data_IF_211982168282
#
_entry.id   IF_211982168282
#
_cell.length_a   1.000
_cell.length_b   1.000
_cell.length_c   1.000
_cell.angle_alpha   90.00
_cell.angle_beta   90.00
_cell.angle_gamma   90.00
#
_symmetry.space_group_name_H-M   'P 1'
#
loop_
_entity.id
_entity.type
_entity.pdbx_description
1 polymer ?
#
# COMPACT_ATOMS: atom_id res chain seq x y z
N UNK A 1 25.01 -2.51 7.48
CA UNK A 1 23.71 -2.05 6.78
C UNK A 1 22.82 -1.72 8.53
N UNK A 2 23.25 -2.13 9.83
CA UNK A 2 23.02 -1.38 10.68
C UNK A 2 23.25 0.29 10.97
N UNK A 3 24.27 0.44 10.77
CA UNK A 3 24.19 2.22 10.56
C UNK A 3 23.62 2.75 9.45
N UNK A 4 23.04 2.02 8.16
CA UNK A 4 21.80 3.22 7.43
C UNK A 4 20.91 2.84 7.78
N UNK A 5 20.09 1.96 8.57
CA UNK A 5 18.99 2.10 9.18
C UNK A 5 18.95 2.41 10.55
N UNK A 6 20.09 2.70 11.46
CA UNK A 6 20.27 3.83 12.36
C UNK A 6 19.96 5.13 11.97
N UNK A 7 20.69 5.73 11.03
CA UNK A 7 20.64 6.98 10.39
C UNK A 7 19.29 7.48 9.98
N UNK A 8 18.47 5.79 9.15
CA UNK A 8 17.31 6.26 8.27
C UNK A 8 16.26 6.56 9.80
N UNK A 9 16.46 6.04 10.90
CA UNK A 9 15.22 6.11 11.97
C UNK A 9 15.90 7.37 12.49
N UNK A 10 16.73 7.44 12.71
CA UNK A 10 17.23 9.33 13.04
C UNK A 10 16.54 10.29 12.31
N UNK A 11 17.06 10.14 11.03
CA UNK A 11 16.73 11.42 10.40
C UNK A 11 14.81 10.78 10.39
N UNK A 12 14.35 9.80 10.22
CA UNK A 12 12.85 9.91 10.26
C UNK A 12 12.03 10.19 11.60
N UNK A 13 12.66 10.68 12.40
CA UNK A 13 12.36 11.31 13.63
C UNK A 13 12.23 12.74 13.10
N UNK A 14 12.94 13.67 12.46
CA UNK A 14 12.88 14.78 11.74
C UNK A 14 11.76 14.90 10.87
N UNK A 15 11.28 15.81 10.75
CA UNK A 15 9.71 15.59 10.30
C UNK A 15 9.59 15.39 8.93
N UNK A 16 9.01 14.60 8.58
CA UNK A 16 8.40 13.69 7.34
C UNK A 16 7.20 13.98 7.15
N UNK A 17 6.87 14.58 6.30
CA UNK A 17 5.28 15.23 6.58
C UNK A 17 4.19 13.86 5.63
N UNK A 18 3.52 13.46 6.05
CA UNK A 18 3.00 12.17 5.24
C UNK A 18 2.39 13.34 3.91
N UNK A 19 2.05 12.03 2.99
CA UNK A 19 1.82 12.17 1.57
C UNK A 19 0.56 12.26 1.33
N UNK A 20 0.20 13.76 0.81
CA UNK A 20 -1.17 14.39 1.03
C UNK A 20 -2.74 13.70 0.61
N UNK A 21 -3.39 13.58 1.14
CA UNK A 21 -4.30 12.75 1.43
C UNK A 21 -4.68 11.56 1.95
N UNK A 22 -3.41 11.24 2.82
CA UNK A 22 -3.02 9.99 3.27
C UNK A 22 -4.28 9.65 3.97
N UNK A 23 -4.42 10.81 5.05
CA UNK A 23 -5.96 10.70 6.20
C UNK A 23 -6.96 11.00 5.36
N UNK A 24 -7.46 11.10 4.13
CA UNK A 24 -8.60 11.28 3.68
C UNK A 24 -8.59 10.38 3.10
N UNK A 25 -7.52 9.26 2.76
CA UNK A 25 -7.88 7.54 2.03
C UNK A 25 -8.12 6.79 3.27
N UNK A 26 -7.41 7.12 4.40
CA UNK A 26 -7.52 6.26 5.82
C UNK A 26 -8.79 5.90 5.99
N UNK A 27 -9.48 7.46 6.29
CA UNK A 27 -10.85 7.63 6.46
C UNK A 27 -11.68 7.15 5.65
N UNK A 28 -11.50 7.40 4.58
CA UNK A 28 -12.26 6.12 3.63
C UNK A 28 -12.58 4.68 3.19
N UNK A 29 -11.55 4.82 3.82
CA UNK A 29 -11.19 3.07 4.29
C UNK A 29 -11.93 2.71 5.01
N UNK A 30 -11.55 3.24 6.22
CA UNK A 30 -12.38 3.23 7.79
C UNK A 30 -13.89 2.89 7.66
N UNK A 31 -14.62 4.10 7.31
CA UNK A 31 -15.64 4.04 6.61
C UNK A 31 -16.81 2.92 5.99
N UNK A 32 -15.59 2.13 5.51
CA UNK A 32 -15.95 1.26 4.27
C UNK A 32 -15.86 -0.15 5.44
N UNK A 33 -15.07 -0.19 6.35
CA UNK A 33 -14.57 -1.38 7.07
C UNK A 33 -13.69 -2.40 6.15
N UNK A 34 -13.01 -1.68 5.32
CA UNK A 34 -12.04 -2.84 4.66
C UNK A 34 -10.56 -2.96 5.57
N UNK A 35 -10.59 -4.09 5.18
CA UNK A 35 -9.22 -4.99 6.33
C UNK A 35 -7.86 -4.05 5.37
N UNK A 36 -6.91 -4.10 6.29
CA UNK A 36 -5.79 -3.46 6.36
C UNK A 36 -4.54 -4.09 6.30
N UNK A 37 -3.62 -4.56 5.35
CA UNK A 37 -2.09 -4.82 5.81
C UNK A 37 -1.19 -3.71 5.54
N UNK A 38 0.02 -3.37 6.12
CA UNK A 38 1.07 -3.00 5.43
C UNK A 38 2.11 -3.64 5.37
N UNK A 39 2.31 -3.85 4.25
CA UNK A 39 3.74 -4.98 3.45
C UNK A 39 4.94 -4.13 2.58
N UNK A 40 5.68 -4.62 3.06
CA UNK A 40 7.48 -4.07 2.97
C UNK A 40 8.79 -4.78 3.34
N UNK A 41 9.33 -4.53 2.47
CA UNK A 41 10.72 -4.96 2.53
C UNK A 41 11.59 -4.28 3.30
N UNK A 42 11.15 -3.57 4.14
CA UNK A 42 11.78 -2.59 4.91
C UNK A 42 12.26 -3.03 6.63
N UNK A 43 13.27 -3.07 7.15
CA UNK A 43 13.54 -3.91 8.87
C UNK A 43 12.27 -3.41 9.34
N UNK A 44 12.00 -4.67 10.16
CA UNK A 44 10.57 -4.20 11.11
C UNK A 44 10.98 -3.39 12.08
N UNK A 45 12.07 -2.78 12.96
CA UNK A 45 11.84 -1.24 13.42
C UNK A 45 11.46 -0.37 12.49
N UNK A 46 12.20 0.23 11.36
CA UNK A 46 11.82 1.21 10.66
C UNK A 46 9.94 1.30 9.99
N UNK A 47 9.60 0.20 9.62
CA UNK A 47 8.09 -0.44 9.51
C UNK A 47 7.66 0.51 10.56
N UNK A 48 7.78 -0.06 12.00
CA UNK A 48 7.16 0.37 12.92
C UNK A 48 7.25 1.59 13.65
N UNK A 49 8.20 2.39 13.50
CA UNK A 49 8.66 3.30 13.95
C UNK A 49 7.69 4.38 12.68
N UNK A 50 7.66 4.12 11.21
CA UNK A 50 7.13 4.84 9.95
C UNK A 50 5.64 4.89 10.22
N UNK A 51 5.14 3.71 10.63
CA UNK A 51 3.75 3.66 11.11
C UNK A 51 3.22 4.00 12.46
N UNK A 52 4.12 4.46 13.52
CA UNK A 52 3.79 4.74 14.55
C UNK A 52 3.94 6.36 14.13
N UNK A 53 4.63 6.97 13.98
CA UNK A 53 4.88 8.18 13.20
C UNK A 53 3.70 8.80 12.27
N UNK A 54 3.36 8.19 11.81
CA UNK A 54 1.55 8.79 10.95
C UNK A 54 0.52 8.26 12.18
N UNK A 55 0.40 7.71 12.88
CA UNK A 55 -0.55 7.78 13.82
C UNK A 55 -1.45 6.10 12.99
N UNK A 56 -0.69 5.21 12.74
CA UNK A 56 -1.38 4.62 11.83
C UNK A 56 -1.63 3.39 12.72
N UNK A 57 -0.75 2.91 13.64
CA UNK A 57 -0.89 1.71 14.67
C UNK A 57 -1.87 1.13 14.46
N UNK A 58 -3.04 1.73 14.78
CA UNK A 58 -4.45 0.74 14.85
C UNK A 58 -4.98 0.94 13.48
N UNK A 59 -4.64 1.27 12.64
CA UNK A 59 -5.18 1.05 11.20
C UNK A 59 -5.04 -0.15 10.65
N UNK A 60 -3.29 -0.49 10.74
CA UNK A 60 -3.29 -1.99 10.09
C UNK A 60 -3.82 -3.19 10.48
N UNK A 61 -4.60 -4.07 10.36
CA UNK A 61 -4.99 -5.21 10.77
C UNK A 61 -3.55 -6.53 10.94
N UNK A 62 -2.55 -6.49 10.00
CA UNK A 62 -1.10 -6.61 9.63
C UNK A 62 0.08 -5.83 9.01
N UNK A 63 1.13 -6.24 9.65
CA UNK A 63 2.13 -5.88 9.63
C UNK A 63 3.10 -7.10 8.53
N UNK A 64 3.05 -7.15 7.12
CA UNK A 64 4.12 -8.40 6.57
C UNK A 64 5.18 -7.66 6.11
N UNK A 65 6.39 -8.47 6.78
CA UNK A 65 7.57 -8.19 6.33
C UNK A 65 8.03 -9.04 5.54
N UNK A 66 8.90 -8.27 4.25
CA UNK A 66 9.53 -9.19 3.39
C UNK A 66 10.47 -10.45 3.63
N UNK A 67 11.28 -9.63 4.77
CA UNK A 67 11.90 -10.90 5.42
C UNK A 67 11.34 -12.37 6.19
N UNK A 68 10.17 -12.14 6.12
CA UNK A 68 9.40 -13.32 6.97
C UNK A 68 8.65 -14.20 5.85
N UNK A 69 8.86 -14.17 4.80
CA UNK A 69 8.42 -14.70 3.51
C UNK A 69 9.63 -15.43 2.51
N UNK A 70 9.10 -16.24 2.21
CA UNK A 70 10.07 -17.45 1.10
C UNK A 70 10.92 -16.56 0.21
N UNK A 71 10.02 -15.46 -0.53
CA UNK A 71 10.61 -14.57 -1.30
C UNK A 71 9.91 -12.98 -0.74
N UNK A 72 10.64 -12.31 -1.03
CA UNK A 72 10.52 -10.84 -0.65
C UNK A 72 10.27 -10.20 -2.28
N UNK A 73 9.80 -9.05 -1.98
CA UNK A 73 9.39 -7.99 -3.31
C UNK A 73 10.35 -7.93 -4.08
N UNK A 74 10.33 -8.31 -5.57
CA UNK A 74 9.84 -8.12 -6.66
C UNK A 74 8.44 -9.33 -6.75
N UNK A 75 8.96 -10.49 -5.60
CA UNK A 75 8.13 -11.65 -5.58
C UNK A 75 6.61 -11.12 -5.07
N UNK A 76 5.73 -12.25 -5.29
CA UNK A 76 4.15 -12.22 -4.90
C UNK A 76 4.06 -12.54 -3.63
N UNK A 77 4.87 -12.90 -2.85
CA UNK A 77 4.33 -14.04 -1.79
C UNK A 77 4.33 -12.65 -0.53
N UNK A 78 4.65 -11.81 -0.46
CA UNK A 78 4.30 -10.83 0.60
C UNK A 78 3.21 -10.51 0.48
N UNK A 79 2.36 -10.22 -0.81
CA UNK A 79 1.04 -10.10 -1.14
C UNK A 79 0.10 -11.23 -0.68
N UNK A 80 0.16 -12.32 -0.89
CA UNK A 80 -0.47 -13.17 -0.60
C UNK A 80 -0.54 -14.11 0.05
N UNK A 81 0.92 -13.72 1.21
CA UNK A 81 0.68 -13.80 2.52
C UNK A 81 0.01 -12.72 3.92
N UNK A 82 -0.16 -11.81 2.55
CA UNK A 82 -1.32 -10.67 3.55
C UNK A 82 -2.86 -10.86 2.85
N UNK A 83 -2.89 -11.65 2.38
CA UNK A 83 -4.48 -12.41 2.00
C UNK A 83 -4.65 -13.30 3.01
N UNK A 84 -3.97 -14.22 2.93
CA UNK A 84 -3.95 -15.12 3.61
C UNK A 84 -4.28 -14.74 4.95
N UNK A 85 -3.41 -14.12 5.79
CA UNK A 85 -3.83 -13.36 6.98
C UNK A 85 -5.06 -13.03 7.49
N UNK A 86 -5.57 -12.26 6.34
CA UNK A 86 -6.66 -11.18 6.46
C UNK A 86 -7.49 -12.13 5.99
N UNK A 87 -7.85 -13.73 5.53
CA UNK A 87 -8.47 -14.04 5.00
C UNK A 87 -9.54 -13.49 3.50
N UNK A 88 -8.67 -12.72 3.07
CA UNK A 88 -9.47 -11.46 2.03
C UNK A 88 -9.19 -12.40 0.65
N UNK A 89 -10.29 -11.90 -0.47
CA UNK A 89 -9.59 -12.56 -2.13
C UNK A 89 -8.87 -11.58 -2.43
N UNK A 90 -8.08 -11.73 -3.28
CA UNK A 90 -7.23 -10.91 -4.42
C UNK A 90 -8.61 -9.73 -5.52
N UNK A 91 -9.22 -10.60 -5.60
CA UNK A 91 -10.44 -10.02 -6.35
C UNK A 91 -11.24 -8.83 -5.42
N UNK A 92 -11.24 -8.58 -4.04
CA UNK A 92 -11.27 -7.60 -3.87
C UNK A 92 -10.66 -6.63 -3.20
N UNK A 93 -9.09 -6.69 -3.35
CA UNK A 93 -7.71 -6.21 -2.91
C UNK A 93 -7.42 -5.57 -4.02
N UNK A 94 -6.95 -4.22 -3.26
CA UNK A 94 -6.08 -2.83 -4.19
C UNK A 94 -4.10 -2.93 -3.38
N UNK A 95 -3.58 -2.78 -4.03
CA UNK A 95 -2.14 -2.99 -3.63
C UNK A 95 -1.80 -0.52 -3.94
N UNK A 96 -1.66 -0.28 -2.76
CA UNK A 96 -0.79 0.80 -2.77
C UNK A 96 0.91 0.74 -3.10
N UNK A 97 1.83 1.65 -3.91
CA UNK A 97 3.08 1.34 -3.62
C UNK A 97 3.91 2.39 -4.43
N UNK A 98 4.98 2.71 -4.02
CA UNK A 98 6.16 3.83 -4.30
C UNK A 98 7.26 3.21 -5.34
N UNK A 99 7.82 2.21 -5.53
CA UNK A 99 8.64 1.38 -5.67
C UNK A 99 8.35 0.55 -7.00
N UNK A 100 9.43 0.34 -7.79
CA UNK A 100 9.51 -0.43 -8.91
C UNK A 100 8.84 -2.29 -8.29
N UNK A 101 9.76 -2.63 -7.74
CA UNK A 101 9.82 -3.99 -6.85
C UNK A 101 8.25 -4.34 -6.13
N UNK A 102 7.93 -3.29 -6.19
CA UNK A 102 6.67 -3.12 -4.76
C UNK A 102 5.82 -3.40 -6.01
N UNK A 103 5.59 -2.56 -6.77
CA UNK A 103 4.31 -2.66 -8.00
C UNK A 103 4.34 -3.82 -8.88
N UNK A 104 5.77 -4.61 -9.12
CA UNK A 104 5.87 -5.73 -9.73
C UNK A 104 5.45 -6.91 -8.70
N UNK A 105 5.90 -6.84 -7.18
CA UNK A 105 5.13 -7.50 -6.46
C UNK A 105 3.58 -7.68 -6.43
N UNK A 106 2.62 -6.68 -6.39
CA UNK A 106 1.27 -6.68 -6.66
C UNK A 106 0.99 -6.95 -7.89
N UNK A 107 1.36 -6.55 -8.97
CA UNK A 107 0.75 -7.41 -10.32
C UNK A 107 0.99 -8.49 -10.43
N UNK A 108 2.31 -9.15 -10.27
CA UNK A 108 2.59 -10.89 -9.51
C UNK A 108 1.69 -11.40 -9.03
N UNK A 109 0.84 -10.74 -7.77
CA UNK A 109 -0.37 -11.51 -7.31
C UNK A 109 -1.24 -11.01 -7.43
N UNK A 110 -1.36 -10.55 -8.93
CA UNK A 110 -2.55 -10.71 -9.75
C UNK A 110 -3.84 -9.46 -8.98
N UNK A 111 -3.44 -8.75 -8.16
CA UNK A 111 -3.97 -7.63 -7.66
C UNK A 111 -3.82 -6.33 -8.54
N UNK A 112 -5.22 -5.08 -8.34
CA UNK A 112 -4.68 -4.05 -9.03
C UNK A 112 -3.29 -2.74 -8.49
N UNK A 113 -2.64 -2.43 -8.68
CA UNK A 113 -1.78 -1.79 -8.26
C UNK A 113 -2.51 -0.13 -8.37
N UNK A 114 -2.26 0.90 -7.45
CA UNK A 114 -2.00 2.09 -7.51
C UNK A 114 -0.37 2.66 -7.08
N UNK A 115 0.42 3.17 -8.12
CA UNK A 115 1.50 3.26 -8.15
C UNK A 115 1.61 5.37 -7.48
N UNK A 116 2.61 5.15 -6.49
CA UNK A 116 2.69 6.84 -6.13
C UNK A 116 4.52 7.13 -6.55
N UNK A 117 4.29 7.95 -7.48
CA UNK A 117 5.33 8.89 -7.93
C UNK A 117 5.76 9.96 -7.03
N UNK A 118 6.15 9.72 -6.01
CA UNK A 118 6.69 10.66 -5.00
C UNK A 118 8.09 10.09 -4.52
N UNK A 119 8.64 8.43 -5.54
CA UNK A 119 10.05 8.34 -5.09
C UNK A 119 10.56 7.95 -6.13
N UNK A 120 10.00 7.93 -7.46
CA UNK A 120 10.51 7.05 -8.58
C UNK A 120 9.76 8.24 -9.63
N UNK A 121 10.66 8.20 -11.53
CA UNK A 121 10.00 8.72 -12.48
C UNK A 121 8.38 8.12 -12.21
N UNK A 122 7.58 8.44 -13.55
CA UNK A 122 6.44 7.59 -13.87
C UNK A 122 7.03 6.83 -14.46
N UNK A 123 7.96 6.98 -15.73
CA UNK A 123 8.18 6.14 -17.42
C UNK A 123 8.87 4.88 -16.19
N UNK A 124 9.65 5.07 -15.03
CA UNK A 124 10.48 4.14 -14.25
C UNK A 124 9.10 3.13 -13.65
N UNK A 125 7.91 3.71 -13.11
CA UNK A 125 7.35 2.87 -12.55
C UNK A 125 6.05 1.97 -13.25
N UNK A 126 5.72 2.71 -14.44
CA UNK A 126 4.88 2.28 -15.85
C UNK A 126 5.68 0.59 -16.34
N UNK A 127 6.87 0.70 -16.54
CA UNK A 127 7.67 -0.78 -16.68
C UNK A 127 7.32 -1.76 -15.88
N UNK A 128 6.79 -1.42 -14.23
CA UNK A 128 6.18 -2.64 -13.45
C UNK A 128 4.81 -2.78 -13.54
N UNK A 129 4.28 -1.80 -14.83
CA UNK A 129 2.41 -2.00 -15.20
C UNK A 129 1.38 -1.95 -14.12
N UNK A 130 1.57 -0.94 -13.39
CA UNK A 130 0.52 -0.28 -12.60
C UNK A 130 -0.77 -0.33 -13.35
N UNK A 131 -2.09 -0.07 -12.30
CA UNK A 131 -3.21 -0.16 -12.80
C UNK A 131 -3.30 1.75 -13.02
N UNK A 132 -2.76 2.04 -12.45
CA UNK A 132 -2.93 3.71 -12.28
C UNK A 132 -1.84 4.56 -11.85
N UNK A 133 -0.98 5.14 -12.14
CA UNK A 133 -0.29 6.17 -11.37
C UNK A 133 -0.89 7.30 -11.25
N UNK A 134 -0.33 7.87 -9.99
CA UNK A 134 -1.25 8.76 -8.96
C UNK A 134 0.05 10.22 -8.50
N UNK A 135 -0.07 11.26 -8.35
CA UNK A 135 1.19 11.98 -7.59
C UNK A 135 1.29 12.01 -5.82
N UNK A 136 -0.23 12.19 -5.48
CA UNK A 136 -0.37 11.63 -3.86
C UNK A 136 -1.61 11.18 -3.99
N UNK A 137 -2.12 10.91 -2.75
CA UNK A 137 -3.75 10.65 -2.70
C UNK A 137 -5.01 11.36 -2.47
N UNK A 138 -4.65 12.61 -2.97
CA UNK A 138 -5.09 13.98 -3.38
C UNK A 138 -5.79 13.59 -5.03
N UNK A 139 -4.99 12.93 -5.67
CA UNK A 139 -4.91 13.27 -7.15
C UNK A 139 -6.33 12.29 -7.66
N UNK A 140 -7.44 13.42 -8.76
CA UNK A 140 -8.68 12.86 -9.15
C UNK A 140 -8.76 11.70 -9.79
N UNK A 141 -7.53 11.15 -10.17
CA UNK A 141 -7.36 9.38 -10.35
C UNK A 141 -7.81 8.76 -9.96
N UNK A 142 -7.14 8.69 -8.93
CA UNK A 142 -7.93 7.81 -7.29
C UNK A 142 -9.10 7.64 -7.32
N UNK A 143 -9.41 8.96 -6.94
CA UNK A 143 -11.16 9.17 -6.16
C UNK A 143 -11.96 9.31 -7.16
N UNK A 144 -12.07 8.88 -8.57
CA UNK A 144 -12.84 8.64 -10.07
C UNK A 144 -13.17 6.88 -9.45
N UNK A 145 -11.70 6.41 -9.56
CA UNK A 145 -11.51 5.05 -9.48
C UNK A 145 -12.16 4.72 -8.30
N UNK A 146 -12.14 5.17 -7.04
CA UNK A 146 -12.77 4.58 -5.74
C UNK A 146 -14.68 4.87 -5.71
N UNK A 147 -14.86 5.86 -6.93
CA UNK A 147 -16.27 6.31 -6.89
C UNK A 147 -16.68 5.39 -7.75
N UNK A 148 -16.32 5.04 -9.13
CA UNK A 148 -16.64 3.63 -9.36
C UNK A 148 -16.77 2.39 -8.82
N UNK A 149 -15.93 1.99 -8.39
CA UNK A 149 -16.01 1.33 -6.94
C UNK A 149 -16.87 0.81 -6.26
N UNK A 150 -17.48 2.13 -5.55
CA UNK A 150 -18.42 2.29 -4.65
C UNK A 150 -19.96 2.05 -5.81
N UNK A 151 -19.77 2.77 -6.98
CA UNK A 151 -20.82 2.60 -7.73
C UNK A 151 -21.63 1.01 -7.85
N UNK A 152 -20.48 0.37 -8.34
CA UNK A 152 -20.29 -1.33 -8.69
C UNK A 152 -20.71 -2.01 -7.76
N UNK A 153 -20.06 -1.63 -6.25
CA UNK A 153 -20.79 -2.07 -5.02
C UNK A 153 -22.18 -2.18 -4.59
N UNK A 154 -22.61 -1.12 -4.94
CA UNK A 154 -23.85 -0.31 -4.63
C UNK A 154 -24.73 -1.00 -5.77
N UNK A 155 -24.59 -1.01 -6.88
CA UNK A 155 -25.58 -1.71 -8.38
C UNK A 155 -25.22 -3.34 -7.52
N UNK A 156 -24.73 -3.91 -7.06
CA UNK A 156 -24.47 -5.59 -6.76
C UNK A 156 -25.07 -5.86 -5.73
N UNK A 157 -25.54 -5.40 -5.01
CA UNK A 157 -26.62 -4.72 -3.66
C UNK A 157 -28.02 -4.94 -4.03
N UNK A 158 -28.36 -4.20 -5.01
CA UNK A 158 -29.69 -3.69 -5.65
C UNK A 158 -30.24 -5.14 -6.32
N UNK A 159 -29.90 -6.02 -6.84
CA UNK A 159 -29.79 -6.91 -7.48
C UNK A 159 -29.56 -8.16 -6.87
N UNK A 160 -29.66 -8.39 -6.03
CA UNK A 160 -29.74 -9.83 -5.06
C UNK A 160 -31.12 -9.94 -4.21
#
# INVERSE_FOLDING_TARGET
>A
MEDKEAMFRRLALENLPPIKGLYKLTKWIDDRGLKRAAVTNAPKPNAELMISKLGLKDFFDVVILGSDCERAKPYPDPYLKALEVLKVSKDHTFVCEDSVSGIKAGVAAGMPVVGLTTRNPESVLMEANPTILIKDYEDPKLWEALEELDKRIGSSKTSA
#
